data_IF_831419412240
#
_entry.id   IF_831419412240
#
_cell.length_a   1.000
_cell.length_b   1.000
_cell.length_c   1.000
_cell.angle_alpha   90.00
_cell.angle_beta   90.00
_cell.angle_gamma   90.00
#
_symmetry.space_group_name_H-M   'P 1'
#
loop_
_entity.id
_entity.type
_entity.pdbx_description
1 polymer ?
#
# COMPACT_ATOMS: atom_id res chain seq x y z
N UNK A 1 31.17 16.71 -55.16
CA UNK A 1 30.73 17.55 -53.97
C UNK A 1 29.45 16.50 -53.71
N UNK A 2 28.65 16.14 -52.13
CA UNK A 2 27.98 15.46 -51.66
C UNK A 2 27.97 13.98 -51.47
N UNK A 3 28.37 13.41 -50.58
CA UNK A 3 28.16 12.52 -49.42
C UNK A 3 26.82 11.60 -49.55
N UNK A 4 26.86 10.35 -49.93
CA UNK A 4 26.30 9.30 -49.48
C UNK A 4 26.62 8.64 -48.11
N UNK A 5 25.25 9.24 -47.37
CA UNK A 5 25.91 8.31 -45.90
C UNK A 5 25.69 7.14 -45.53
N UNK A 6 26.41 6.12 -44.86
CA UNK A 6 26.53 4.69 -44.28
C UNK A 6 25.19 4.81 -43.06
N UNK A 7 24.35 4.12 -43.43
CA UNK A 7 23.40 3.64 -42.30
C UNK A 7 23.81 2.43 -41.66
N UNK A 8 24.89 2.10 -40.32
CA UNK A 8 24.85 0.68 -39.98
C UNK A 8 24.03 0.42 -39.18
N UNK A 9 22.70 -0.46 -39.57
CA UNK A 9 21.71 -0.86 -38.50
C UNK A 9 22.08 -1.46 -37.56
N UNK A 10 22.20 -1.24 -36.49
CA UNK A 10 22.85 -1.72 -35.66
C UNK A 10 21.35 -2.51 -35.06
N UNK A 11 21.55 -3.96 -35.28
CA UNK A 11 20.92 -4.99 -35.28
C UNK A 11 21.26 -5.55 -33.17
N UNK A 12 21.16 -4.41 -32.43
CA UNK A 12 20.46 -5.18 -30.97
C UNK A 12 20.10 -6.97 -30.47
N UNK A 13 20.88 -7.32 -30.16
CA UNK A 13 20.09 -8.86 -29.35
C UNK A 13 18.91 -8.57 -28.45
N UNK A 14 17.55 -9.03 -28.91
CA UNK A 14 16.64 -8.78 -27.86
C UNK A 14 17.01 -9.85 -26.96
N UNK A 15 17.25 -9.95 -25.98
CA UNK A 15 17.22 -10.96 -24.72
C UNK A 15 15.81 -11.65 -24.23
N UNK A 16 15.86 -13.17 -24.43
CA UNK A 16 14.48 -13.22 -23.86
C UNK A 16 14.40 -12.73 -22.41
N UNK A 17 13.16 -11.56 -22.40
CA UNK A 17 12.47 -11.70 -21.38
C UNK A 17 11.90 -12.69 -20.55
N UNK A 18 12.89 -13.18 -19.51
CA UNK A 18 12.18 -14.27 -18.55
C UNK A 18 11.04 -13.77 -18.32
N UNK A 19 10.03 -14.22 -19.02
CA UNK A 19 8.03 -14.50 -18.25
C UNK A 19 8.06 -15.51 -17.32
N UNK A 20 8.05 -14.83 -16.05
CA UNK A 20 8.25 -16.08 -15.13
C UNK A 20 6.54 -16.14 -15.13
N UNK A 21 5.86 -17.24 -16.21
CA UNK A 21 4.94 -18.09 -15.85
C UNK A 21 4.38 -18.70 -14.86
N UNK A 22 4.05 -18.10 -13.94
CA UNK A 22 3.69 -18.85 -12.45
C UNK A 22 2.34 -19.59 -12.89
N UNK A 23 2.35 -20.64 -13.42
CA UNK A 23 1.42 -21.46 -13.53
C UNK A 23 0.62 -21.73 -12.37
N UNK A 24 0.17 -20.61 -11.69
CA UNK A 24 -1.09 -20.75 -10.39
C UNK A 24 -2.45 -20.64 -11.17
N UNK A 25 -3.25 -21.77 -11.62
CA UNK A 25 -4.20 -21.64 -11.87
C UNK A 25 -4.86 -21.62 -10.84
N UNK A 26 -5.01 -19.87 -10.43
CA UNK A 26 -5.76 -19.78 -9.51
C UNK A 26 -7.13 -19.59 -9.73
N UNK A 27 -7.82 -20.46 -9.48
CA UNK A 27 -9.39 -20.97 -9.65
C UNK A 27 -10.34 -19.71 -9.29
N UNK A 28 -10.09 -18.62 -9.62
CA UNK A 28 -10.51 -17.38 -9.22
C UNK A 28 -12.15 -17.30 -9.64
N UNK A 29 -12.99 -17.41 -8.38
CA UNK A 29 -14.36 -17.82 -8.27
C UNK A 29 -14.80 -16.01 -9.72
N UNK A 30 -15.79 -16.35 -10.27
CA UNK A 30 -16.36 -15.75 -10.98
C UNK A 30 -17.36 -14.60 -10.22
N UNK A 31 -17.53 -14.95 -8.88
CA UNK A 31 -18.01 -13.51 -8.28
C UNK A 31 -16.88 -12.33 -8.03
N UNK A 32 -17.36 -10.97 -8.51
CA UNK A 32 -17.25 -10.14 -8.72
C UNK A 32 -17.71 -9.40 -6.69
N UNK A 33 -16.14 -9.69 -6.02
CA UNK A 33 -16.32 -8.84 -4.70
C UNK A 33 -15.10 -7.29 -4.36
N UNK A 34 -15.72 -6.42 -5.12
CA UNK A 34 -14.71 -5.35 -5.02
C UNK A 34 -15.41 -4.38 -4.13
N UNK A 35 -14.38 -3.89 -3.19
CA UNK A 35 -14.27 -2.49 -2.47
C UNK A 35 -13.23 -1.66 -2.93
N UNK A 36 -13.78 -0.43 -2.94
CA UNK A 36 -12.55 0.24 -3.37
C UNK A 36 -13.32 1.79 -2.44
N UNK A 37 -12.00 2.13 -1.11
CA UNK A 37 -12.29 3.34 -0.81
C UNK A 37 -11.23 4.42 -0.54
N UNK A 38 -11.88 5.94 -0.22
CA UNK A 38 -10.82 6.81 0.01
C UNK A 38 -10.85 7.44 0.93
N UNK A 39 -10.16 7.70 2.23
CA UNK A 39 -10.76 7.67 3.46
C UNK A 39 -9.46 8.41 4.55
N UNK A 40 -9.50 8.83 5.66
CA UNK A 40 -8.62 8.66 6.74
C UNK A 40 -8.72 7.65 7.37
N UNK A 41 -7.19 7.25 7.68
CA UNK A 41 -6.22 6.62 8.68
C UNK A 41 -7.10 7.48 10.27
N UNK A 42 -7.96 6.41 10.79
CA UNK A 42 -8.68 6.65 12.32
C UNK A 42 -7.90 6.05 13.63
N UNK A 43 -8.38 7.32 14.65
CA UNK A 43 -7.59 6.84 16.15
C UNK A 43 -6.49 6.49 16.45
N UNK A 44 -5.63 5.59 15.90
CA UNK A 44 -4.58 5.30 16.82
C UNK A 44 -3.33 4.08 15.50
N UNK A 45 -3.72 4.50 14.08
CA UNK A 45 -3.11 4.34 13.03
C UNK A 45 -2.95 2.94 13.02
N UNK A 46 -2.02 1.64 12.50
CA UNK A 46 -2.19 0.58 12.07
C UNK A 46 -1.33 -0.05 13.41
N UNK A 47 -2.48 -1.46 13.76
CA UNK A 47 -2.21 -2.14 14.36
C UNK A 47 -1.51 -3.85 13.66
N UNK A 48 -0.38 -3.58 13.92
CA UNK A 48 0.33 -5.09 13.92
C UNK A 48 0.40 -6.50 14.50
N UNK A 49 -0.17 -7.16 14.60
CA UNK A 49 -0.26 -8.74 15.17
C UNK A 49 0.93 -9.23 14.57
N UNK A 50 2.38 -9.37 15.50
CA UNK A 50 3.55 -9.84 15.65
C UNK A 50 3.15 -11.38 15.27
N UNK A 51 2.31 -12.26 15.96
CA UNK A 51 2.43 -13.37 15.69
C UNK A 51 1.91 -13.93 14.24
N UNK A 52 1.17 -13.06 13.79
CA UNK A 52 0.52 -13.86 12.38
C UNK A 52 0.68 -12.55 11.35
N UNK A 53 1.79 -11.82 11.59
CA UNK A 53 1.62 -10.44 10.53
C UNK A 53 0.37 -9.95 9.47
N UNK A 54 -0.53 -9.42 10.69
CA UNK A 54 -1.52 -9.10 9.85
C UNK A 54 -2.02 -7.88 10.88
N UNK A 55 -1.85 -6.70 9.71
CA UNK A 55 -2.27 -5.28 9.98
C UNK A 55 -3.53 -4.98 10.05
N UNK A 56 -4.31 -4.26 10.92
CA UNK A 56 -5.57 -3.60 10.81
C UNK A 56 -5.40 -2.52 11.33
N UNK A 57 -6.10 -1.44 10.74
CA UNK A 57 -6.56 -0.30 11.14
C UNK A 57 -8.23 0.05 10.79
N UNK A 58 -8.40 1.02 11.21
CA UNK A 58 -9.90 1.80 10.60
C UNK A 58 -9.97 2.75 9.64
N UNK A 59 -10.43 2.85 8.52
CA UNK A 59 -10.65 3.50 7.45
C UNK A 59 -11.86 4.71 7.71
N UNK A 60 -11.97 6.24 7.95
CA UNK A 60 -13.26 6.98 8.29
C UNK A 60 -12.85 7.71 6.84
N UNK A 61 -14.69 7.38 6.32
CA UNK A 61 -14.78 7.94 5.10
C UNK A 61 -16.47 8.92 5.58
N UNK A 62 -16.34 9.76 4.06
CA UNK A 62 -17.31 10.77 4.44
C UNK A 62 -17.93 10.62 3.42
N UNK A 63 -19.67 10.16 3.85
CA UNK A 63 -20.54 10.12 2.72
C UNK A 63 -21.42 11.38 2.81
N UNK A 64 -21.58 12.65 1.73
CA UNK A 64 -22.31 13.52 1.56
C UNK A 64 -23.40 13.38 0.88
N UNK A 65 -24.78 13.59 1.30
CA UNK A 65 -25.88 13.08 0.45
C UNK A 65 -26.77 14.46 0.57
N UNK A 66 -28.15 14.34 -0.57
CA UNK A 66 -29.46 15.44 -0.40
C UNK A 66 -30.32 14.83 0.44
N UNK A 67 -31.11 14.72 1.56
CA UNK A 67 -31.88 14.46 1.91
C UNK A 67 -33.34 15.68 1.18
N UNK A 68 -34.49 15.27 1.66
CA UNK A 68 -35.70 16.01 0.95
C UNK A 68 -35.32 17.51 1.04
N UNK A 69 -35.05 17.88 2.34
CA UNK A 69 -35.01 19.43 2.57
C UNK A 69 -33.53 20.01 2.49
N UNK A 70 -32.50 19.02 3.10
CA UNK A 70 -30.88 19.64 2.98
C UNK A 70 -30.03 18.76 3.05
N UNK A 71 -28.66 19.19 2.93
CA UNK A 71 -27.74 18.42 2.58
C UNK A 71 -27.29 17.75 3.78
N UNK A 72 -27.06 16.86 3.96
CA UNK A 72 -26.75 15.75 5.06
C UNK A 72 -25.25 15.09 5.05
N UNK A 73 -24.55 15.41 6.20
CA UNK A 73 -23.04 13.92 5.91
C UNK A 73 -23.35 12.62 6.99
N UNK A 74 -23.01 11.52 6.48
CA UNK A 74 -22.52 10.32 6.94
C UNK A 74 -21.11 10.16 7.19
N UNK A 75 -20.77 9.87 8.53
CA UNK A 75 -19.27 9.27 8.38
C UNK A 75 -19.87 7.50 8.85
N UNK A 76 -18.52 7.23 8.06
CA UNK A 76 -18.56 5.31 7.92
C UNK A 76 -17.34 4.98 8.48
N UNK A 77 -16.96 4.17 9.52
CA UNK A 77 -15.95 3.37 9.90
C UNK A 77 -16.00 2.58 9.18
N UNK A 78 -14.75 1.54 8.96
CA UNK A 78 -14.56 0.69 7.94
C UNK A 78 -13.19 0.05 8.63
N UNK A 79 -13.61 -0.83 9.31
CA UNK A 79 -12.21 -2.29 9.45
C UNK A 79 -11.24 -2.68 8.23
N UNK A 80 -10.22 -2.11 7.89
CA UNK A 80 -9.46 -2.75 6.69
C UNK A 80 -8.80 -4.23 7.54
N UNK A 81 -8.51 -4.98 7.15
CA UNK A 81 -7.81 -6.30 6.71
C UNK A 81 -6.54 -6.22 6.17
N UNK A 82 -4.91 -6.23 6.66
CA UNK A 82 -4.29 -6.05 5.29
C UNK A 82 -3.16 -8.17 5.78
N UNK A 83 -3.18 -8.80 5.13
CA UNK A 83 -2.30 -9.79 5.57
C UNK A 83 -1.05 -10.13 4.32
N UNK A 84 -0.86 -9.18 3.41
CA UNK A 84 0.06 -9.67 2.49
C UNK A 84 1.41 -8.80 3.13
N UNK A 85 2.45 -9.63 3.40
CA UNK A 85 3.84 -8.98 3.75
C UNK A 85 4.07 -7.92 3.51
N UNK A 86 4.41 -7.89 2.21
CA UNK A 86 4.92 -6.08 1.64
C UNK A 86 4.38 -5.17 1.68
N UNK A 87 3.10 -5.28 1.70
CA UNK A 87 1.60 -4.65 2.06
C UNK A 87 1.73 -3.87 3.28
N UNK A 88 1.84 -4.86 4.59
CA UNK A 88 1.99 -4.58 5.89
C UNK A 88 2.93 -3.88 5.87
N UNK A 89 4.35 -4.33 5.94
CA UNK A 89 5.60 -3.55 5.82
C UNK A 89 5.30 -2.00 4.98
N UNK A 90 4.60 -1.58 3.99
CA UNK A 90 4.58 -0.19 3.61
C UNK A 90 3.64 0.47 4.43
N UNK A 91 2.71 -0.08 4.80
CA UNK A 91 1.07 0.48 5.84
C UNK A 91 1.29 1.17 7.16
N UNK A 92 2.82 0.36 7.72
CA UNK A 92 3.63 0.19 8.89
C UNK A 92 3.31 1.65 9.88
N UNK A 93 3.79 2.48 9.03
CA UNK A 93 4.12 4.00 9.34
C UNK A 93 2.85 5.33 9.43
N UNK A 94 1.60 4.35 8.74
CA UNK A 94 0.42 5.28 8.76
C UNK A 94 -0.45 5.86 10.19
N UNK A 95 0.02 7.04 10.64
CA UNK A 95 -0.84 7.34 11.28
C UNK A 95 -1.97 8.14 11.51
N UNK A 96 -2.56 8.63 12.34
CA UNK A 96 -3.42 9.05 12.32
C UNK A 96 -3.58 9.99 11.65
N UNK A 97 -5.27 10.07 10.45
CA UNK A 97 -5.31 11.49 9.46
C UNK A 97 -4.68 11.12 8.12
N UNK A 98 -3.73 10.21 7.96
CA UNK A 98 -3.56 10.07 6.98
C UNK A 98 -4.22 9.72 5.54
N UNK A 99 -4.46 10.03 4.22
CA UNK A 99 -5.47 9.83 3.27
C UNK A 99 -4.76 8.67 2.73
N UNK A 100 -5.83 7.59 2.33
CA UNK A 100 -5.12 6.27 2.12
C UNK A 100 -6.42 6.06 1.03
N UNK A 101 -5.96 5.42 -0.28
CA UNK A 101 -6.97 4.32 -1.06
C UNK A 101 -6.86 3.17 -0.51
N UNK A 102 -8.00 2.17 -0.46
CA UNK A 102 -8.21 0.79 -0.21
C UNK A 102 -8.60 0.67 -1.09
N UNK A 103 -8.35 -0.84 -1.56
CA UNK A 103 -8.95 -1.89 -3.03
C UNK A 103 -8.97 -2.96 -1.88
N UNK A 104 -10.18 -4.06 -2.02
CA UNK A 104 -10.02 -5.23 -1.58
C UNK A 104 -11.35 -5.87 -1.84
N UNK A 105 -11.98 -6.52 -0.89
CA UNK A 105 -12.73 -7.60 -0.77
C UNK A 105 -13.71 -6.63 0.12
N UNK A 106 -15.11 -7.31 0.37
CA UNK A 106 -16.02 -7.38 1.96
C UNK A 106 -15.67 -8.86 2.17
N UNK A 107 -15.46 -8.55 3.64
CA UNK A 107 -15.24 -10.32 3.92
C UNK A 107 -16.14 -10.36 5.60
N UNK A 108 -16.61 -11.22 5.82
CA UNK A 108 -16.74 -11.23 7.11
C UNK A 108 -16.26 -12.85 7.94
N UNK A 109 -16.64 -12.58 8.97
CA UNK A 109 -15.86 -13.75 10.34
C UNK A 109 -16.31 -13.69 11.33
N UNK A 110 -16.69 -15.09 11.89
CA UNK A 110 -16.52 -15.14 13.52
C UNK A 110 -15.60 -14.63 14.40
N UNK A 111 -16.15 -13.43 15.52
CA UNK A 111 -14.80 -13.30 16.23
C UNK A 111 -15.05 -14.07 17.68
N UNK A 112 -16.21 -14.85 17.63
CA UNK A 112 -16.54 -15.35 18.93
C UNK A 112 -17.67 -16.47 18.60
N UNK A 113 -18.49 -17.31 19.39
CA UNK A 113 -19.37 -17.85 18.79
C UNK A 113 -21.01 -17.18 18.83
N UNK A 114 -21.23 -15.70 18.96
CA UNK A 114 -22.20 -15.26 18.51
C UNK A 114 -21.94 -14.16 17.66
N UNK A 115 -20.53 -13.78 18.26
CA UNK A 115 -20.39 -12.25 16.97
C UNK A 115 -19.68 -12.89 15.45
N UNK A 116 -20.07 -11.75 14.52
CA UNK A 116 -19.42 -11.88 13.34
C UNK A 116 -19.21 -10.37 13.04
N UNK A 117 -18.19 -10.19 12.75
CA UNK A 117 -17.41 -9.08 12.15
C UNK A 117 -17.52 -8.53 10.71
N UNK A 118 -17.57 -7.85 10.31
CA UNK A 118 -16.74 -7.52 8.93
C UNK A 118 -15.99 -6.57 8.82
N UNK A 119 -14.99 -7.05 7.58
CA UNK A 119 -13.99 -6.29 7.56
C UNK A 119 -13.96 -5.78 5.87
N UNK A 120 -13.08 -5.12 5.36
CA UNK A 120 -12.61 -4.95 4.49
C UNK A 120 -11.11 -6.04 4.17
N UNK A 121 -10.82 -6.71 2.95
CA UNK A 121 -9.65 -7.62 3.27
C UNK A 121 -9.06 -7.08 2.19
N UNK A 122 -7.95 -5.90 2.49
CA UNK A 122 -7.06 -5.21 1.34
C UNK A 122 -6.19 -6.36 0.68
N UNK A 123 -6.10 -5.90 -1.07
CA UNK A 123 -5.97 -6.42 -1.89
C UNK A 123 -4.26 -5.27 -1.96
N UNK A 124 -4.84 -4.10 -2.37
CA UNK A 124 -3.89 -3.09 -2.20
C UNK A 124 -4.27 -1.84 -1.67
N UNK A 125 -3.11 -0.98 -1.26
CA UNK A 125 -3.50 0.44 -0.44
C UNK A 125 -2.38 1.43 -1.02
N UNK A 126 -3.07 2.19 -1.93
CA UNK A 126 -1.91 3.42 -2.08
C UNK A 126 -2.29 4.74 -1.19
N UNK A 127 -0.48 5.14 -0.29
CA UNK A 127 -0.69 6.29 0.01
C UNK A 127 -1.27 7.37 -0.74
N UNK A 128 -1.81 8.14 -0.09
CA UNK A 128 -2.59 9.53 -0.94
C UNK A 128 -0.65 10.30 -1.58
N UNK A 129 0.40 10.80 -0.12
CA UNK A 129 1.55 10.63 -0.66
C UNK A 129 1.73 10.32 -1.80
N UNK A 130 1.89 9.19 -2.22
CA UNK A 130 2.20 8.41 -3.35
C UNK A 130 1.41 8.44 -4.89
N UNK A 131 0.59 8.88 -4.73
CA UNK A 131 -0.43 9.12 -5.85
C UNK A 131 0.09 10.17 -6.97
N UNK A 132 0.07 9.24 -7.77
CA UNK A 132 0.71 9.66 -9.01
C UNK A 132 2.05 9.55 -9.23
N UNK A 133 2.99 8.57 -8.70
CA UNK A 133 4.56 8.44 -8.31
C UNK A 133 4.48 7.30 -9.22
N UNK A 134 5.27 6.75 -10.00
CA UNK A 134 5.68 5.64 -10.95
C UNK A 134 6.47 4.87 -9.70
N UNK A 135 6.02 3.39 -10.12
CA UNK A 135 6.50 2.51 -8.79
C UNK A 135 7.88 2.31 -8.77
N UNK A 136 8.57 2.78 -7.41
CA UNK A 136 10.34 2.65 -7.81
C UNK A 136 10.80 1.58 -7.90
N UNK A 137 11.58 1.71 -9.26
CA UNK A 137 12.15 0.55 -9.89
C UNK A 137 12.98 -0.22 -8.94
N UNK A 138 13.79 -1.34 -8.66
CA UNK A 138 14.11 -2.14 -7.51
C UNK A 138 14.95 -1.44 -7.06
N UNK A 139 15.84 -0.62 -7.98
CA UNK A 139 17.30 -0.04 -7.83
C UNK A 139 16.72 1.13 -6.78
N UNK A 140 15.62 2.15 -6.64
CA UNK A 140 15.09 2.88 -6.08
C UNK A 140 15.07 2.94 -5.00
N UNK A 141 13.87 1.51 -4.73
CA UNK A 141 13.85 0.78 -2.98
C UNK A 141 15.31 0.99 -2.49
N UNK A 142 16.35 0.41 -2.87
CA UNK A 142 17.21 -0.10 -2.14
C UNK A 142 17.86 1.51 -1.76
N UNK A 143 18.33 2.14 -2.32
CA UNK A 143 18.24 3.42 -2.18
C UNK A 143 17.82 4.23 -1.11
N UNK A 144 16.27 4.34 -1.51
CA UNK A 144 15.49 5.17 0.13
C UNK A 144 15.24 4.62 1.20
N UNK A 145 16.17 3.19 1.29
CA UNK A 145 16.34 2.15 2.49
C UNK A 145 17.91 2.67 2.89
N UNK A 146 18.27 3.41 1.85
CA UNK A 146 19.97 3.50 2.78
C UNK A 146 20.09 5.01 3.41
N UNK A 147 19.08 5.89 2.86
CA UNK A 147 19.33 7.52 3.71
C UNK A 147 18.85 7.26 4.49
N UNK A 148 17.65 6.72 5.15
CA UNK A 148 17.25 6.23 6.68
C UNK A 148 18.32 6.38 7.35
N UNK A 149 19.14 5.81 7.17
CA UNK A 149 20.26 5.25 8.08
C UNK A 149 22.04 6.07 8.03
N UNK A 150 21.33 7.37 7.62
CA UNK A 150 22.61 8.38 7.45
C UNK A 150 22.50 9.51 8.18
N UNK A 151 20.99 9.74 8.79
CA UNK A 151 21.51 10.93 9.78
C UNK A 151 22.08 10.42 11.02
N UNK A 152 23.10 10.77 11.32
CA UNK A 152 23.76 10.41 12.08
C UNK A 152 24.01 11.31 13.63
N UNK A 153 23.50 10.68 14.72
CA UNK A 153 23.64 11.36 16.04
C UNK A 153 25.46 11.65 16.12
N UNK A 154 25.93 12.43 16.28
CA UNK A 154 26.67 12.65 16.06
C UNK A 154 27.89 12.45 18.25
N UNK A 155 28.13 11.63 18.60
CA UNK A 155 28.44 11.27 19.96
C UNK A 155 29.90 12.02 20.12
N UNK A 156 29.30 13.29 21.20
CA UNK A 156 30.61 13.57 21.87
C UNK A 156 30.74 13.19 22.95
N UNK A 157 32.13 12.46 22.50
CA UNK A 157 33.13 11.74 23.61
C UNK A 157 33.79 12.81 24.38
N UNK A 158 33.48 12.96 25.23
CA UNK A 158 34.26 13.93 26.01
C UNK A 158 35.50 13.01 27.12
N UNK A 159 36.43 12.96 26.31
CA UNK A 159 37.65 12.42 27.30
C UNK A 159 37.86 13.62 28.95
N UNK A 160 37.90 13.54 29.73
CA UNK A 160 38.51 13.28 30.93
C UNK A 160 39.23 12.72 31.43
N UNK A 161 40.61 13.29 31.82
CA UNK A 161 41.73 12.50 32.11
C UNK A 161 42.23 12.68 33.35
N UNK A 162 43.07 11.24 33.64
CA UNK A 162 42.81 10.86 34.81
C UNK A 162 43.50 11.98 36.05
#
# INVERSE_FOLDING_TARGET
MLKGFLTIASRQPILPVFRFSSNYNAVFSNDINQVTLLGSVASTGVTIDNSSFIATFNLLTRARYRAADRYMMKLVYHRIHVFDRPLVERIRNLSQGDRVYVQGCLSSFRKSTEDWMQCITAQNIILHSDAGKQPLTNAEAVVAAADDLSEGDEVEITMESI
#
